data_IF_177863654183
#
_entry.id   IF_177863654183
#
_cell.length_a   1.000
_cell.length_b   1.000
_cell.length_c   1.000
_cell.angle_alpha   90.00
_cell.angle_beta   90.00
_cell.angle_gamma   90.00
#
_symmetry.space_group_name_H-M   'P 1'
#
loop_
_entity.id
_entity.type
_entity.pdbx_description
1 polymer ?
#
# COMPACT_ATOMS: atom_id res chain seq x y z
N UNK A 1 -23.34 -20.36 54.55
CA UNK A 1 -24.07 -20.55 53.22
C UNK A 1 -22.68 -21.09 52.54
N UNK A 2 -23.04 -22.16 52.01
CA UNK A 2 -22.38 -23.15 50.72
C UNK A 2 -22.67 -22.67 49.49
N UNK A 3 -21.89 -21.85 49.24
CA UNK A 3 -21.74 -21.80 47.75
C UNK A 3 -21.13 -22.73 46.93
N UNK A 4 -22.24 -23.47 46.44
CA UNK A 4 -21.77 -24.20 45.55
C UNK A 4 -20.76 -24.12 44.38
N UNK A 5 -20.02 -25.30 44.88
CA UNK A 5 -18.55 -25.28 44.22
C UNK A 5 -18.86 -25.92 42.73
N UNK A 6 -18.96 -25.15 41.84
CA UNK A 6 -19.18 -25.55 40.23
C UNK A 6 -18.11 -25.51 39.78
N UNK A 7 -17.48 -26.60 38.93
CA UNK A 7 -16.19 -26.91 38.54
C UNK A 7 -16.61 -26.41 36.42
N UNK A 8 -16.34 -25.21 36.19
CA UNK A 8 -16.48 -24.70 34.94
C UNK A 8 -15.61 -25.86 33.88
N UNK A 9 -14.22 -26.21 34.08
CA UNK A 9 -13.52 -26.86 32.84
C UNK A 9 -12.60 -27.64 33.94
N UNK A 10 -11.75 -28.27 32.65
CA UNK A 10 -11.09 -30.19 33.10
C UNK A 10 -10.12 -29.01 34.25
N UNK A 11 -9.38 -27.50 33.73
CA UNK A 11 -8.25 -26.78 34.71
C UNK A 11 -9.24 -26.18 35.87
N UNK A 12 -8.96 -25.94 36.73
CA UNK A 12 -9.04 -24.72 37.87
C UNK A 12 -8.51 -23.68 37.84
N UNK A 13 -9.92 -22.47 37.70
CA UNK A 13 -9.20 -21.56 37.14
C UNK A 13 -8.19 -20.81 38.73
N UNK A 14 -7.41 -19.57 38.54
CA UNK A 14 -6.77 -19.42 39.93
C UNK A 14 -7.63 -18.76 40.92
N UNK A 15 -8.81 -18.35 40.78
CA UNK A 15 -9.63 -17.96 41.84
C UNK A 15 -10.28 -19.47 42.91
N UNK A 16 -10.29 -20.50 41.72
CA UNK A 16 -10.95 -21.82 42.51
C UNK A 16 -9.85 -22.24 43.06
N UNK A 17 -8.55 -22.39 42.67
CA UNK A 17 -7.00 -22.51 43.73
C UNK A 17 -7.45 -21.66 44.83
N UNK A 18 -7.40 -20.63 44.77
CA UNK A 18 -7.18 -19.53 45.90
C UNK A 18 -8.21 -20.22 46.78
N UNK A 19 -9.60 -19.97 46.56
CA UNK A 19 -10.18 -20.76 47.11
C UNK A 19 -9.91 -22.44 48.27
N UNK A 20 -9.07 -22.92 47.33
CA UNK A 20 -8.76 -24.28 48.01
C UNK A 20 -7.99 -24.18 48.86
N UNK A 21 -6.82 -23.10 48.72
CA UNK A 21 -5.88 -22.84 49.76
C UNK A 21 -6.41 -22.05 51.09
N UNK A 22 -7.43 -20.89 51.02
CA UNK A 22 -8.49 -20.35 51.97
C UNK A 22 -8.59 -21.23 52.66
N UNK A 23 -9.17 -22.17 52.31
CA UNK A 23 -10.24 -23.21 53.38
C UNK A 23 -8.32 -24.31 53.99
N UNK A 24 -7.81 -24.29 53.20
CA UNK A 24 -6.82 -24.95 54.28
C UNK A 24 -5.97 -24.31 55.15
N UNK A 25 -6.23 -22.92 54.95
CA UNK A 25 -5.05 -22.14 55.35
C UNK A 25 -5.97 -21.81 56.74
N UNK A 26 -7.53 -22.10 57.04
CA UNK A 26 -8.53 -21.46 57.75
C UNK A 26 -8.60 -23.06 59.06
N UNK A 27 -7.30 -23.98 58.57
CA UNK A 27 -7.52 -25.36 58.90
C UNK A 27 -6.41 -25.17 59.52
N UNK A 28 -5.29 -24.20 59.59
CA UNK A 28 -4.21 -24.17 59.99
C UNK A 28 -4.31 -24.52 61.16
N UNK A 29 -3.21 -25.05 62.26
CA UNK A 29 -2.32 -24.92 63.59
C UNK A 29 -1.33 -24.41 63.84
N UNK A 30 -0.87 -23.87 64.63
CA UNK A 30 0.40 -23.96 65.13
C UNK A 30 1.86 -24.02 63.98
N UNK A 31 0.84 -23.30 62.85
CA UNK A 31 1.92 -23.00 61.46
C UNK A 31 2.19 -24.23 60.36
N UNK A 32 0.89 -25.58 61.19
CA UNK A 32 0.97 -26.99 60.65
C UNK A 32 -0.66 -27.10 60.02
N UNK A 33 -0.57 -27.62 58.78
CA UNK A 33 -2.04 -28.15 58.34
C UNK A 33 -2.48 -29.12 59.08
N UNK A 34 -3.73 -29.01 59.84
CA UNK A 34 -4.03 -30.10 61.20
C UNK A 34 -4.15 -31.68 59.95
N UNK A 35 -4.18 -32.96 60.81
CA UNK A 35 -4.58 -34.16 59.70
C UNK A 35 -6.17 -34.03 59.45
N UNK A 36 -6.25 -34.77 57.89
CA UNK A 36 -7.33 -34.66 57.27
C UNK A 36 -7.81 -34.01 56.50
N UNK A 37 -7.40 -32.54 57.00
CA UNK A 37 -7.72 -31.08 56.46
C UNK A 37 -7.50 -31.33 54.62
N UNK A 38 -6.75 -32.01 54.36
CA UNK A 38 -7.05 -31.93 53.00
C UNK A 38 -8.18 -32.70 52.38
N UNK A 39 -8.46 -34.14 52.84
CA UNK A 39 -9.42 -35.15 52.36
C UNK A 39 -10.97 -34.79 52.90
N UNK A 40 -11.12 -33.87 54.24
CA UNK A 40 -11.89 -32.94 54.13
C UNK A 40 -12.31 -31.56 53.40
N UNK A 41 -11.42 -31.12 52.45
CA UNK A 41 -11.62 -29.90 51.52
C UNK A 41 -11.75 -30.46 50.53
N UNK A 42 -11.31 -31.29 50.34
CA UNK A 42 -11.55 -32.47 48.89
C UNK A 42 -12.90 -33.22 48.73
N UNK A 43 -13.62 -33.09 49.92
CA UNK A 43 -15.38 -33.90 50.15
C UNK A 43 -16.02 -32.61 49.97
N UNK A 44 -15.47 -31.19 50.63
CA UNK A 44 -16.28 -29.77 50.62
C UNK A 44 -16.31 -29.21 49.14
N UNK A 45 -15.33 -29.05 48.55
CA UNK A 45 -15.01 -28.25 47.50
C UNK A 45 -15.36 -29.53 46.21
N UNK A 46 -15.92 -30.70 46.47
CA UNK A 46 -16.36 -31.87 45.06
C UNK A 46 -14.80 -32.27 44.79
N UNK A 47 -13.71 -31.94 45.19
CA UNK A 47 -12.22 -32.18 44.39
C UNK A 47 -11.56 -33.52 44.33
N UNK A 48 -11.05 -34.47 43.48
CA UNK A 48 -9.73 -35.18 44.24
C UNK A 48 -8.65 -34.89 44.94
N UNK A 49 -8.34 -35.54 46.44
CA UNK A 49 -7.39 -35.55 47.41
C UNK A 49 -6.29 -35.15 46.82
N UNK A 50 -5.72 -35.82 45.59
CA UNK A 50 -4.46 -35.43 44.57
C UNK A 50 -4.21 -33.94 44.58
N UNK A 51 -5.21 -33.47 43.88
CA UNK A 51 -5.40 -32.23 43.44
C UNK A 51 -5.25 -31.09 44.64
N UNK A 52 -6.01 -31.41 45.87
CA UNK A 52 -6.22 -30.22 46.58
C UNK A 52 -4.38 -30.64 46.89
N UNK A 53 -4.08 -31.96 47.50
CA UNK A 53 -2.63 -31.94 47.76
C UNK A 53 -1.71 -31.29 46.95
N UNK A 54 -1.89 -31.30 45.47
CA UNK A 54 -0.70 -30.32 44.44
C UNK A 54 -0.76 -29.38 44.63
N UNK A 55 -2.34 -28.83 44.47
CA UNK A 55 -2.29 -26.96 44.58
C UNK A 55 -1.69 -26.84 46.23
N UNK A 56 -1.80 -27.45 46.84
CA UNK A 56 -0.96 -26.73 48.60
C UNK A 56 0.55 -27.24 48.29
N UNK A 57 0.67 -27.99 47.77
CA UNK A 57 2.38 -28.19 47.66
C UNK A 57 2.77 -26.95 46.57
N UNK A 58 1.73 -26.67 45.35
CA UNK A 58 2.47 -25.21 44.44
C UNK A 58 2.16 -23.80 45.22
N UNK A 59 1.32 -23.75 46.40
CA UNK A 59 1.34 -22.66 47.08
C UNK A 59 2.03 -22.85 47.89
N UNK A 60 3.12 -23.41 48.68
CA UNK A 60 4.31 -23.86 49.52
C UNK A 60 5.50 -23.42 48.50
N UNK A 61 5.45 -23.36 47.15
CA UNK A 61 6.34 -23.27 46.29
C UNK A 61 6.04 -21.80 45.81
N UNK A 62 4.84 -20.90 45.85
CA UNK A 62 4.67 -19.55 45.42
C UNK A 62 4.15 -20.33 43.89
N UNK A 63 4.01 -21.35 43.51
CA UNK A 63 4.01 -21.67 41.88
C UNK A 63 2.36 -22.19 41.54
N UNK A 64 1.35 -20.97 41.86
CA UNK A 64 -0.07 -21.55 41.76
C UNK A 64 -0.70 -21.23 40.15
N UNK A 65 0.23 -20.57 39.10
CA UNK A 65 -0.15 -20.58 38.00
C UNK A 65 0.40 -21.54 37.00
N UNK A 66 -0.44 -21.32 35.47
CA UNK A 66 0.08 -22.74 35.53
C UNK A 66 0.89 -22.68 34.18
N UNK A 67 1.57 -23.91 34.31
CA UNK A 67 2.61 -23.77 33.71
C UNK A 67 2.20 -24.01 32.09
N UNK A 68 1.13 -24.37 31.67
CA UNK A 68 1.24 -24.27 30.07
C UNK A 68 1.45 -23.26 29.08
N UNK A 69 1.36 -21.59 29.64
CA UNK A 69 1.32 -20.88 28.87
C UNK A 69 2.77 -20.57 28.11
N UNK A 70 2.99 -20.83 27.33
CA UNK A 70 4.55 -20.84 26.67
C UNK A 70 5.12 -22.58 26.30
N UNK A 71 4.28 -23.26 26.78
CA UNK A 71 4.58 -24.67 27.06
C UNK A 71 3.80 -25.64 26.12
N UNK A 72 2.64 -25.46 25.89
CA UNK A 72 1.83 -25.92 24.85
C UNK A 72 0.92 -24.96 24.20
N UNK A 73 0.70 -25.52 23.21
CA UNK A 73 0.76 -24.89 21.55
C UNK A 73 1.46 -24.47 20.36
N UNK A 74 0.96 -24.23 19.24
CA UNK A 74 1.76 -24.08 18.37
C UNK A 74 3.05 -23.07 18.38
N UNK A 75 4.13 -23.99 17.86
CA UNK A 75 5.32 -22.99 18.31
C UNK A 75 5.31 -22.49 16.82
N UNK A 76 5.90 -20.76 17.34
CA UNK A 76 6.42 -20.35 16.29
C UNK A 76 7.10 -20.29 15.33
N UNK A 77 6.77 -19.86 13.99
CA UNK A 77 7.40 -20.83 12.89
C UNK A 77 8.48 -19.50 12.89
N UNK A 78 8.40 -18.18 12.86
CA UNK A 78 9.99 -17.39 12.94
C UNK A 78 9.87 -16.66 13.88
N UNK A 79 11.27 -16.84 14.51
CA UNK A 79 11.86 -15.81 15.49
C UNK A 79 11.90 -14.31 15.00
N UNK A 80 11.89 -13.38 15.98
CA UNK A 80 11.75 -12.26 16.10
C UNK A 80 13.33 -11.74 15.43
N UNK A 81 14.26 -12.38 15.38
CA UNK A 81 15.94 -12.24 14.91
C UNK A 81 15.38 -13.00 13.31
N UNK A 82 15.22 -13.78 13.17
CA UNK A 82 15.04 -14.33 11.50
C UNK A 82 14.28 -13.01 10.54
N UNK A 83 13.32 -12.89 11.17
CA UNK A 83 12.19 -11.71 10.87
C UNK A 83 13.39 -10.78 10.25
N UNK A 84 14.10 -10.38 11.50
CA UNK A 84 14.91 -8.74 11.06
C UNK A 84 15.65 -9.82 9.98
N UNK A 85 16.95 -10.48 10.16
CA UNK A 85 18.05 -10.57 9.28
C UNK A 85 17.32 -10.53 8.16
N UNK A 86 16.16 -11.50 7.55
CA UNK A 86 15.63 -11.84 6.01
C UNK A 86 15.22 -10.28 5.56
N UNK A 87 14.19 -9.57 6.68
CA UNK A 87 13.84 -8.50 6.04
C UNK A 87 15.26 -7.35 5.73
N UNK A 88 16.33 -7.48 6.50
CA UNK A 88 17.47 -6.40 6.50
C UNK A 88 18.13 -7.03 5.15
N UNK A 89 18.23 -7.84 4.58
CA UNK A 89 17.97 -8.14 3.60
C UNK A 89 17.78 -7.56 1.95
N UNK A 90 16.59 -7.63 2.50
CA UNK A 90 15.75 -6.80 1.02
C UNK A 90 16.17 -5.73 0.83
N UNK A 91 16.49 -5.08 -0.70
CA UNK A 91 16.63 -3.39 -0.65
C UNK A 91 15.53 -2.79 -0.65
N UNK A 92 16.10 -1.74 0.66
CA UNK A 92 14.86 -0.74 0.99
C UNK A 92 13.86 -0.01 0.33
N UNK A 93 14.15 0.25 -1.82
CA UNK A 93 13.32 0.40 -2.43
C UNK A 93 11.99 -0.36 -2.74
N UNK A 94 12.45 -2.17 -2.40
CA UNK A 94 11.56 -2.89 -2.37
C UNK A 94 10.53 -3.30 -0.70
N UNK A 95 10.87 -2.63 -0.45
CA UNK A 95 10.34 -2.22 1.39
C UNK A 95 9.16 -1.13 1.70
N UNK A 96 8.75 -1.45 0.28
CA UNK A 96 7.40 0.34 0.73
C UNK A 96 5.95 -0.50 0.73
N UNK A 97 6.14 -1.90 0.66
CA UNK A 97 4.45 -2.06 1.58
C UNK A 97 5.15 -3.83 2.07
N UNK A 98 4.01 -4.16 2.76
CA UNK A 98 4.32 -5.24 3.35
C UNK A 98 3.91 -6.62 2.49
N UNK A 99 3.25 -6.23 1.20
CA UNK A 99 3.40 -7.15 0.30
C UNK A 99 4.68 -6.95 -0.17
N UNK A 100 5.47 -6.10 -0.73
CA UNK A 100 6.62 -6.18 -1.44
C UNK A 100 7.44 -7.50 -0.53
N UNK A 101 7.66 -7.07 0.61
CA UNK A 101 8.41 -7.76 1.44
C UNK A 101 7.74 -8.85 1.62
N UNK A 102 6.82 -9.23 1.51
CA UNK A 102 6.09 -11.01 1.25
C UNK A 102 6.96 -11.33 0.19
N UNK A 103 6.37 -10.70 -1.05
CA UNK A 103 7.06 -11.34 -2.33
C UNK A 103 8.58 -11.24 -2.30
N UNK A 104 9.42 -10.76 -1.77
CA UNK A 104 10.68 -10.94 -1.56
C UNK A 104 11.21 -11.81 -0.69
N UNK A 105 10.92 -12.02 0.37
CA UNK A 105 10.99 -13.17 1.69
C UNK A 105 10.30 -14.46 1.55
N UNK A 106 9.33 -14.57 0.85
CA UNK A 106 7.73 -15.26 1.20
C UNK A 106 7.44 -15.37 2.66
N UNK A 107 7.72 -14.63 3.26
CA UNK A 107 7.59 -14.48 4.90
C UNK A 107 5.94 -14.39 4.65
N UNK A 108 4.95 -14.72 4.65
CA UNK A 108 3.32 -13.83 4.86
C UNK A 108 2.62 -13.11 5.59
N UNK A 109 2.40 -12.37 5.06
CA UNK A 109 1.53 -10.64 5.48
C UNK A 109 0.91 -10.97 6.45
N UNK A 110 0.39 -12.03 7.10
CA UNK A 110 0.16 -12.43 8.84
C UNK A 110 1.69 -11.95 9.38
N UNK A 111 2.33 -12.86 9.40
CA UNK A 111 3.50 -12.85 10.00
C UNK A 111 4.33 -11.20 10.53
N UNK A 112 4.22 -10.91 8.54
CA UNK A 112 5.26 -9.79 8.62
C UNK A 112 4.00 -8.21 10.05
N UNK A 113 2.74 -8.50 9.60
CA UNK A 113 1.72 -7.74 10.40
C UNK A 113 1.82 -7.84 11.95
N UNK A 114 2.12 -9.02 12.36
CA UNK A 114 2.13 -9.40 13.66
C UNK A 114 3.58 -8.91 14.12
N UNK A 115 4.51 -8.96 13.44
CA UNK A 115 5.95 -8.39 13.76
C UNK A 115 5.69 -6.59 13.92
N UNK A 116 5.16 -6.58 12.68
CA UNK A 116 4.54 -4.77 12.80
C UNK A 116 4.08 -4.21 14.09
N UNK A 117 2.94 -4.84 14.42
CA UNK A 117 2.36 -4.32 16.06
C UNK A 117 3.47 -4.82 17.36
N UNK A 118 4.08 -5.51 16.93
CA UNK A 118 4.95 -5.70 17.74
C UNK A 118 6.45 -5.26 18.07
N UNK A 119 6.66 -3.97 16.78
CA UNK A 119 8.05 -3.34 16.94
C UNK A 119 9.34 -4.34 15.97
N UNK A 120 8.73 -5.04 16.33
CA UNK A 120 10.09 -5.65 15.44
C UNK A 120 10.17 -4.88 13.96
N UNK A 121 9.66 -4.73 13.30
CA UNK A 121 9.40 -3.66 11.69
C UNK A 121 9.12 -2.66 11.93
N UNK A 122 9.07 -1.49 11.66
CA UNK A 122 8.64 -0.30 11.97
C UNK A 122 8.56 0.82 10.38
N UNK A 123 7.37 1.16 10.89
CA UNK A 123 6.93 2.06 9.32
C UNK A 123 7.75 3.49 9.46
N UNK A 124 8.66 3.56 8.54
CA UNK A 124 9.02 5.36 8.63
C UNK A 124 8.54 5.93 7.35
N UNK A 125 8.61 6.81 7.42
CA UNK A 125 8.24 7.96 5.94
C UNK A 125 9.44 8.74 5.93
N UNK A 126 10.18 8.59 4.51
CA UNK A 126 10.75 9.52 3.95
C UNK A 126 10.45 10.57 3.35
N UNK A 127 10.98 12.11 3.81
CA UNK A 127 10.54 13.00 2.46
C UNK A 127 11.55 13.48 1.87
N UNK A 128 11.32 14.02 0.67
CA UNK A 128 12.21 14.49 -0.36
C UNK A 128 12.84 15.88 0.41
N UNK A 129 14.36 15.83 0.53
CA UNK A 129 14.72 17.17 1.49
C UNK A 129 15.16 17.88 0.09
N UNK A 130 15.33 19.41 0.58
CA UNK A 130 16.06 20.37 -0.16
C UNK A 130 17.47 19.74 -0.04
N UNK A 131 18.33 19.88 -1.41
CA UNK A 131 19.80 19.38 -1.08
C UNK A 131 20.33 21.13 -1.02
N UNK A 132 20.60 21.36 0.56
CA UNK A 132 21.29 22.35 0.73
C UNK A 132 23.25 22.43 0.78
N UNK A 133 23.49 22.86 -0.03
CA UNK A 133 25.05 23.62 0.45
C UNK A 133 25.73 24.10 1.30
N UNK A 134 26.68 23.99 1.95
CA UNK A 134 27.17 24.46 3.48
C UNK A 134 26.83 25.80 3.67
N UNK A 135 27.14 26.89 2.48
CA UNK A 135 26.30 28.34 2.48
C UNK A 135 24.91 28.59 2.51
N UNK A 136 24.07 27.30 1.99
CA UNK A 136 22.77 27.56 2.47
C UNK A 136 22.30 26.96 4.18
N UNK A 137 23.37 26.44 4.34
CA UNK A 137 22.33 26.11 5.82
C UNK A 137 22.36 27.43 6.84
N UNK A 138 23.58 28.41 6.33
CA UNK A 138 24.05 29.37 7.37
C UNK A 138 22.77 30.32 6.59
N UNK A 139 21.91 30.70 6.02
CA UNK A 139 21.02 31.65 5.54
C UNK A 139 19.59 31.43 6.27
N UNK A 140 19.46 32.49 6.61
CA UNK A 140 18.03 32.43 7.93
C UNK A 140 16.77 32.24 6.99
N UNK A 141 16.05 31.07 7.35
CA UNK A 141 14.48 30.48 6.81
C UNK A 141 13.70 31.14 6.76
N UNK A 142 13.20 31.74 6.07
CA UNK A 142 12.07 32.79 6.17
C UNK A 142 10.47 31.56 6.02
N UNK A 143 9.71 32.32 7.14
CA UNK A 143 8.91 31.59 7.57
C UNK A 143 7.59 32.03 6.71
N UNK A 144 6.64 31.21 5.92
CA UNK A 144 5.66 31.09 5.15
C UNK A 144 4.64 31.20 5.94
N UNK A 145 3.92 31.94 6.19
CA UNK A 145 2.09 31.83 6.38
C UNK A 145 1.80 31.90 5.20
N UNK A 146 1.16 30.87 4.87
CA UNK A 146 0.04 31.29 3.61
C UNK A 146 -1.56 31.85 4.20
N UNK A 147 -2.07 32.95 3.47
CA UNK A 147 -3.36 33.05 3.27
C UNK A 147 -4.12 32.23 1.83
N UNK A 148 -5.21 32.31 2.82
CA UNK A 148 -6.39 31.53 2.00
C UNK A 148 -7.55 32.19 1.60
N UNK A 149 -8.32 32.73 0.73
CA UNK A 149 -9.60 33.34 0.09
C UNK A 149 -9.80 32.93 -0.92
N UNK A 150 -11.00 32.68 -0.76
CA UNK A 150 -12.53 33.00 -1.80
C UNK A 150 -12.83 31.63 -3.07
N UNK A 151 -14.05 31.22 -2.23
CA UNK A 151 -14.51 30.13 -2.75
C UNK A 151 -15.32 30.54 -4.09
N UNK A 152 -15.60 30.01 -5.43
CA UNK A 152 -16.72 30.51 -6.27
C UNK A 152 -18.03 29.80 -6.45
N UNK A 153 -18.72 30.39 -7.12
CA UNK A 153 -20.44 30.14 -6.32
C UNK A 153 -20.66 28.62 -7.77
N UNK A 154 -21.80 27.63 -7.30
CA UNK A 154 -22.42 26.68 -7.88
C UNK A 154 -23.60 27.19 -8.85
N UNK A 155 -23.35 26.49 -10.20
CA UNK A 155 -24.31 26.83 -11.21
C UNK A 155 -25.05 25.66 -11.18
N UNK A 156 -26.52 25.47 -11.49
CA UNK A 156 -27.05 24.40 -11.76
C UNK A 156 -26.70 23.57 -12.53
N UNK A 157 -26.88 22.26 -12.63
CA UNK A 157 -27.36 21.46 -13.38
C UNK A 157 -28.97 21.21 -14.47
N UNK A 158 -28.83 21.19 -15.67
CA UNK A 158 -29.77 20.57 -16.19
C UNK A 158 -29.72 18.57 -16.44
N UNK A 159 -30.81 18.54 -16.15
CA UNK A 159 -30.63 16.57 -16.74
C UNK A 159 -30.15 16.45 -17.73
N UNK A 160 -29.13 15.88 -17.69
CA UNK A 160 -28.87 15.28 -19.02
C UNK A 160 -29.10 13.93 -19.11
N UNK A 161 -29.20 13.12 -20.24
CA UNK A 161 -29.69 12.22 -20.18
C UNK A 161 -28.45 11.09 -20.55
N UNK A 162 -28.35 10.45 -19.45
CA UNK A 162 -27.10 9.58 -19.75
C UNK A 162 -26.60 8.31 -21.03
N UNK A 163 -25.52 9.05 -21.44
CA UNK A 163 -25.57 8.03 -22.52
C UNK A 163 -24.33 6.84 -22.08
N UNK A 164 -24.61 5.46 -23.22
CA UNK A 164 -24.14 4.49 -22.25
C UNK A 164 -22.64 4.47 -22.41
N UNK A 165 -22.17 5.25 -23.50
CA UNK A 165 -20.59 5.36 -23.89
C UNK A 165 -19.62 3.90 -23.67
N UNK A 166 -20.47 2.81 -23.95
CA UNK A 166 -19.97 1.86 -24.75
C UNK A 166 -18.94 1.60 -25.76
N UNK A 167 -19.23 2.74 -26.80
CA UNK A 167 -17.93 2.89 -27.50
C UNK A 167 -16.88 4.39 -27.80
N UNK A 168 -17.26 4.26 -26.29
CA UNK A 168 -16.17 5.56 -26.08
C UNK A 168 -14.94 5.30 -25.77
N UNK A 169 -13.81 5.75 -25.97
CA UNK A 169 -12.65 5.82 -25.45
C UNK A 169 -11.84 6.88 -25.40
N UNK A 170 -11.72 7.06 -24.19
CA UNK A 170 -10.73 8.23 -23.49
C UNK A 170 -9.58 8.24 -23.47
N UNK A 171 -8.97 9.00 -24.02
CA UNK A 171 -7.68 9.27 -24.17
C UNK A 171 -7.36 10.95 -22.91
N UNK A 172 -6.68 10.24 -22.57
CA UNK A 172 -5.97 11.40 -21.15
C UNK A 172 -4.01 11.09 -21.31
N UNK A 173 -3.47 12.80 -20.95
CA UNK A 173 -2.08 12.74 -20.63
C UNK A 173 -1.54 12.97 -19.42
N UNK A 174 -0.89 11.87 -19.02
CA UNK A 174 -0.39 12.53 -17.29
C UNK A 174 0.94 12.29 -17.22
N UNK A 175 1.56 12.97 -15.93
CA UNK A 175 2.97 13.56 -16.04
C UNK A 175 3.02 12.58 -14.74
N UNK A 176 3.64 11.38 -15.13
CA UNK A 176 4.19 10.44 -13.65
C UNK A 176 5.98 10.98 -13.36
N UNK A 177 5.48 11.73 -11.86
CA UNK A 177 7.21 11.84 -11.50
C UNK A 177 8.01 10.68 -11.23
N UNK A 178 9.13 10.43 -11.62
CA UNK A 178 10.23 9.27 -11.30
C UNK A 178 10.04 9.10 -9.43
N UNK A 179 9.88 10.22 -8.97
CA UNK A 179 10.00 10.02 -7.41
C UNK A 179 8.52 10.69 -6.55
N UNK A 180 8.39 10.46 -5.76
CA UNK A 180 7.11 10.63 -4.96
C UNK A 180 8.25 11.63 -3.74
N UNK A 181 7.47 12.97 -3.14
CA UNK A 181 7.82 13.72 -2.00
C UNK A 181 7.76 12.56 -0.74
N UNK A 182 7.10 12.18 -0.53
CA UNK A 182 6.93 11.16 0.65
C UNK A 182 6.60 9.48 0.31
N UNK A 183 7.96 9.06 0.95
CA UNK A 183 7.97 7.73 0.82
C UNK A 183 7.79 6.55 2.03
N UNK A 184 6.57 5.67 1.85
CA UNK A 184 6.97 4.76 3.28
C UNK A 184 8.11 3.83 2.80
N UNK A 185 8.70 3.48 4.29
CA UNK A 185 9.93 2.21 4.02
C UNK A 185 9.55 1.60 5.20
N UNK A 186 9.78 0.30 5.15
CA UNK A 186 9.53 -0.73 6.54
C UNK A 186 11.24 -0.92 6.55
N UNK A 187 11.37 -0.85 8.07
CA UNK A 187 13.12 -0.44 8.68
C UNK A 187 12.78 -1.76 9.77
N UNK A 188 13.96 -1.99 9.59
CA UNK A 188 14.25 -2.78 11.05
C UNK A 188 14.51 -1.69 12.58
N UNK A 189 14.37 -2.26 13.83
CA UNK A 189 14.84 -1.32 14.56
C UNK A 189 16.12 -0.62 14.29
N UNK A 190 17.18 -0.81 13.72
CA UNK A 190 18.95 -0.27 13.94
C UNK A 190 19.14 0.16 12.54
N UNK A 191 17.91 -0.04 11.40
CA UNK A 191 18.46 1.25 10.39
C UNK A 191 17.40 2.22 10.29
N UNK A 192 17.94 3.58 9.63
CA UNK A 192 17.89 4.64 9.10
C UNK A 192 17.41 4.97 8.19
N UNK A 193 16.21 4.95 7.42
CA UNK A 193 15.74 5.75 6.10
C UNK A 193 16.57 6.52 5.40
N UNK A 194 16.98 6.23 4.05
CA UNK A 194 18.07 6.45 3.33
C UNK A 194 17.43 8.41 2.88
N UNK A 195 18.97 9.12 3.34
CA UNK A 195 18.57 10.38 3.00
C UNK A 195 18.42 10.54 1.49
N UNK A 196 16.78 11.15 0.77
CA UNK A 196 16.50 11.98 0.12
C UNK A 196 16.37 13.05 -0.25
N UNK A 197 17.95 13.51 -1.21
CA UNK A 197 17.71 14.41 -1.04
C UNK A 197 17.90 15.28 -2.91
N UNK A 198 17.23 16.25 -3.42
CA UNK A 198 17.35 16.92 -4.70
C UNK A 198 17.02 18.74 -4.66
N UNK A 199 18.25 18.65 -5.34
CA UNK A 199 17.83 20.77 -5.16
C UNK A 199 16.75 21.07 -5.46
N UNK A 200 15.58 20.81 -5.86
CA UNK A 200 13.99 21.56 -5.75
C UNK A 200 13.24 19.99 -6.30
N UNK A 201 12.12 20.36 -5.95
CA UNK A 201 10.84 19.10 -6.61
C UNK A 201 10.90 19.46 -7.68
N UNK A 202 10.96 20.89 -8.36
CA UNK A 202 10.63 20.96 -10.03
C UNK A 202 11.54 20.00 -10.60
N UNK A 203 12.82 19.94 -10.32
CA UNK A 203 13.82 18.88 -11.42
C UNK A 203 13.68 17.27 -11.03
N UNK A 204 12.12 17.16 -10.25
CA UNK A 204 12.63 15.68 -10.19
C UNK A 204 11.84 14.85 -11.91
N UNK A 205 13.07 14.35 -12.32
CA UNK A 205 12.11 13.45 -13.42
C UNK A 205 11.14 12.99 -13.62
N UNK A 206 10.28 13.54 -14.76
CA UNK A 206 8.80 13.13 -15.04
C UNK A 206 8.93 12.77 -16.33
N UNK A 207 7.74 12.02 -16.73
CA UNK A 207 7.29 11.22 -17.63
C UNK A 207 6.22 11.59 -18.14
N UNK A 208 5.91 12.15 -19.22
CA UNK A 208 4.34 12.43 -19.57
C UNK A 208 4.05 10.66 -20.50
N UNK A 209 2.84 10.23 -20.37
CA UNK A 209 2.41 9.27 -20.96
C UNK A 209 0.52 9.69 -21.24
N UNK A 210 0.53 9.09 -22.70
CA UNK A 210 -0.87 9.36 -23.43
C UNK A 210 -1.30 7.76 -22.73
N UNK A 211 -2.71 8.09 -22.25
CA UNK A 211 -3.33 6.77 -21.81
C UNK A 211 -4.55 6.85 -22.62
N UNK A 212 -5.16 5.47 -22.88
CA UNK A 212 -6.36 5.28 -23.42
C UNK A 212 -6.77 3.99 -22.84
N UNK A 213 -8.19 4.59 -22.40
CA UNK A 213 -8.95 3.72 -21.42
C UNK A 213 -10.38 3.48 -22.10
N UNK A 214 -11.16 2.78 -21.89
CA UNK A 214 -12.67 2.75 -22.18
C UNK A 214 -13.48 1.97 -21.15
N UNK A 215 -14.61 2.15 -21.16
CA UNK A 215 -15.81 1.46 -20.28
C UNK A 215 -15.23 -0.27 -19.76
N UNK A 216 -15.51 -0.88 -18.91
CA UNK A 216 -14.75 -2.73 -18.66
C UNK A 216 -16.65 -3.08 -19.02
N UNK A 217 -16.10 -4.77 -20.12
CA UNK A 217 -17.01 -5.09 -20.26
C UNK A 217 -17.17 -6.62 -20.50
N UNK A 218 -17.57 -7.23 -20.11
CA UNK A 218 -17.51 -8.87 -20.40
C UNK A 218 -15.85 -8.91 -19.27
N UNK A 219 -15.06 -9.55 -20.26
CA UNK A 219 -13.03 -10.21 -20.02
C UNK A 219 -12.68 -9.30 -20.42
N UNK A 220 -13.18 -7.74 -21.06
CA UNK A 220 -12.89 -6.52 -21.34
C UNK A 220 -12.48 -5.75 -19.82
N UNK A 221 -10.88 -5.46 -19.26
CA UNK A 221 -10.15 -4.84 -17.76
C UNK A 221 -10.94 -3.48 -18.50
N UNK A 222 -10.81 -2.47 -19.68
CA UNK A 222 -11.16 -1.68 -19.75
C UNK A 222 -10.04 -0.81 -20.44
N UNK A 223 -8.82 -1.44 -20.21
CA UNK A 223 -7.57 -0.70 -20.44
C UNK A 223 -6.90 -0.99 -21.77
N UNK A 224 -6.52 0.26 -22.63
CA UNK A 224 -6.31 -0.18 -23.89
C UNK A 224 -4.47 0.06 -23.58
N UNK A 225 -3.96 0.98 -23.33
CA UNK A 225 -2.25 0.98 -23.73
C UNK A 225 -2.06 2.58 -22.76
N UNK A 226 -0.88 2.54 -22.51
CA UNK A 226 -0.23 3.72 -22.24
C UNK A 226 0.84 3.90 -22.68
N UNK A 227 1.47 5.17 -23.58
CA UNK A 227 2.22 5.41 -24.34
C UNK A 227 3.13 6.33 -23.98
N UNK A 228 4.74 6.28 -23.27
CA UNK A 228 5.59 7.16 -23.06
C UNK A 228 5.80 8.31 -24.09
N UNK A 229 5.42 9.31 -23.75
CA UNK A 229 6.03 10.66 -24.92
C UNK A 229 8.06 11.14 -24.61
N UNK A 230 8.60 9.96 -24.82
CA UNK A 230 10.06 10.33 -25.11
C UNK A 230 10.59 9.62 -25.99
N UNK A 231 11.87 10.62 -26.40
CA UNK A 231 12.65 9.88 -27.27
C UNK A 231 13.99 10.02 -26.71
N UNK A 232 14.43 8.59 -27.59
CA UNK A 232 15.96 8.46 -26.74
C UNK A 232 17.05 9.25 -27.95
N UNK A 233 18.07 9.91 -27.45
CA UNK A 233 18.53 10.98 -28.12
C UNK A 233 19.67 10.69 -27.54
N UNK A 234 21.03 10.64 -27.93
CA UNK A 234 22.32 11.32 -27.37
C UNK A 234 22.58 12.35 -27.04
N UNK A 235 23.12 12.26 -25.80
CA UNK A 235 23.81 13.53 -24.85
C UNK A 235 24.78 14.18 -25.82
N UNK A 236 24.05 15.99 -26.39
CA UNK A 236 25.01 16.80 -26.92
C UNK A 236 26.27 17.15 -25.89
N UNK A 237 25.50 17.14 -25.14
CA UNK A 237 27.18 17.82 -23.72
C UNK A 237 27.65 16.49 -22.82
N UNK A 238 29.16 16.74 -22.63
CA UNK A 238 29.36 15.84 -21.56
C UNK A 238 29.06 17.18 -20.13
N UNK A 239 28.95 16.32 -19.43
CA UNK A 239 28.99 16.46 -18.14
C UNK A 239 29.59 15.20 -16.80
N UNK A 240 29.80 15.68 -15.25
CA UNK A 240 29.96 15.40 -14.59
C UNK A 240 29.81 13.84 -14.72
N UNK A 241 28.28 13.82 -15.01
CA UNK A 241 28.01 12.32 -14.23
C UNK A 241 27.77 11.56 -15.93
N UNK A 242 27.85 12.20 -17.21
CA UNK A 242 28.09 11.18 -18.19
C UNK A 242 28.62 11.96 -19.42
N UNK A 243 29.69 11.54 -20.52
CA UNK A 243 30.01 12.27 -21.47
C UNK A 243 29.49 12.23 -22.73
N UNK A 244 29.60 13.03 -23.50
CA UNK A 244 28.57 13.07 -24.85
C UNK A 244 28.34 12.04 -25.27
N UNK A 245 27.33 12.29 -26.25
CA UNK A 245 26.76 10.75 -26.98
C UNK A 245 26.00 9.38 -26.06
N UNK A 246 26.17 9.64 -25.09
CA UNK A 246 25.68 8.72 -24.11
C UNK A 246 23.84 8.81 -24.24
N UNK A 247 23.47 7.83 -25.11
CA UNK A 247 21.66 8.05 -25.03
C UNK A 247 20.93 7.68 -24.16
N UNK A 248 19.84 9.09 -24.27
CA UNK A 248 19.09 9.22 -22.80
C UNK A 248 17.47 9.41 -23.64
N UNK A 249 16.97 8.87 -22.70
CA UNK A 249 15.39 9.47 -23.21
C UNK A 249 15.02 10.91 -22.66
N UNK A 250 15.18 11.68 -23.35
CA UNK A 250 14.68 13.09 -23.29
C UNK A 250 13.41 13.03 -23.90
N UNK A 251 12.96 14.08 -22.77
CA UNK A 251 11.06 14.27 -22.80
C UNK A 251 10.66 15.19 -24.23
N UNK A 252 10.09 14.98 -24.69
CA UNK A 252 9.36 15.45 -25.73
C UNK A 252 8.12 16.62 -25.43
N UNK A 253 8.45 17.83 -25.79
CA UNK A 253 7.16 18.60 -25.49
C UNK A 253 6.02 18.13 -26.53
N UNK A 254 4.93 18.19 -26.21
CA UNK A 254 3.79 17.45 -26.56
C UNK A 254 3.46 18.41 -27.92
N UNK A 255 3.35 18.22 -29.14
CA UNK A 255 3.51 19.25 -30.29
C UNK A 255 1.72 18.29 -30.92
N UNK A 256 1.23 19.24 -31.39
CA UNK A 256 0.23 18.59 -31.98
C UNK A 256 0.27 17.30 -33.20
N UNK A 257 1.56 17.62 -33.78
CA UNK A 257 2.27 16.51 -34.76
C UNK A 257 2.77 15.10 -33.72
N UNK A 258 3.37 15.56 -32.53
CA UNK A 258 3.44 14.17 -31.94
C UNK A 258 2.84 13.85 -31.00
N UNK A 259 1.28 14.54 -31.05
CA UNK A 259 0.22 14.08 -30.72
C UNK A 259 -0.62 13.13 -31.53
N UNK A 260 -0.94 13.56 -32.45
CA UNK A 260 -1.02 12.79 -33.76
C UNK A 260 -0.87 11.73 -34.28
N UNK A 261 0.84 11.78 -34.65
CA UNK A 261 1.78 10.18 -34.69
C UNK A 261 1.13 9.14 -33.95
N UNK A 262 1.48 9.83 -32.10
CA UNK A 262 0.85 8.59 -31.38
C UNK A 262 -0.66 8.10 -31.30
N UNK A 263 -1.30 8.75 -31.69
CA UNK A 263 -2.89 8.27 -31.56
C UNK A 263 -3.05 7.72 -33.15
N UNK A 264 -2.12 8.12 -33.89
CA UNK A 264 -2.53 7.13 -35.35
C UNK A 264 -1.68 5.82 -35.56
N UNK A 265 -0.14 5.71 -35.22
CA UNK A 265 0.84 4.89 -34.69
C UNK A 265 0.59 3.97 -33.20
N UNK A 266 -0.13 4.52 -32.42
CA UNK A 266 -0.24 3.52 -31.55
C UNK A 266 -1.74 3.17 -30.48
N UNK A 267 -2.45 4.68 -30.63
CA UNK A 267 -3.60 4.55 -29.54
C UNK A 267 -4.38 3.36 -30.99
N UNK A 268 -4.69 3.71 -31.79
CA UNK A 268 -5.76 3.00 -32.59
C UNK A 268 -5.46 1.71 -33.30
N UNK A 269 -4.46 1.27 -33.63
CA UNK A 269 -3.80 -0.35 -34.19
C UNK A 269 -4.41 -1.05 -32.42
N UNK A 270 -4.25 -0.13 -31.05
CA UNK A 270 -4.30 -0.99 -30.14
C UNK A 270 -5.42 -0.83 -29.84
N UNK A 271 -6.42 -0.29 -30.38
CA UNK A 271 -7.94 -0.06 -29.89
C UNK A 271 -8.78 -1.11 -30.81
N UNK A 272 -7.91 -0.96 -32.02
CA UNK A 272 -8.36 -2.42 -32.96
C UNK A 272 -8.37 -3.66 -32.60
N UNK A 273 -6.67 -3.84 -32.07
CA UNK A 273 -6.57 -5.05 -31.37
C UNK A 273 -7.05 -5.27 -30.16
N UNK A 274 -7.52 -4.66 -29.27
CA UNK A 274 -7.77 -4.67 -28.05
C UNK A 274 -9.36 -4.21 -27.50
N UNK A 275 -10.30 -3.48 -28.60
CA UNK A 275 -11.28 -3.12 -27.88
C UNK A 275 -12.23 -3.80 -27.99
N UNK A 276 -13.35 -4.31 -27.69
CA UNK A 276 -14.09 -5.43 -28.23
C UNK A 276 -15.11 -4.20 -28.42
N UNK A 277 -15.74 -3.85 -29.65
CA UNK A 277 -16.58 -3.30 -30.15
C UNK A 277 -17.42 -4.07 -31.27
N UNK A 278 -19.04 -3.85 -31.36
CA UNK A 278 -19.55 -4.90 -32.35
C UNK A 278 -19.95 -3.73 -32.99
N UNK A 279 -19.91 -2.41 -32.91
CA UNK A 279 -19.76 -1.20 -33.89
C UNK A 279 -18.32 -0.80 -34.40
N UNK A 280 -19.11 -0.60 -35.73
CA UNK A 280 -17.84 0.16 -36.76
C UNK A 280 -17.37 1.25 -36.40
N UNK A 281 -17.47 2.01 -35.68
CA UNK A 281 -17.42 3.81 -34.88
C UNK A 281 -17.20 3.08 -33.76
N UNK A 282 -16.27 3.64 -33.36
CA UNK A 282 -15.28 4.31 -31.95
C UNK A 282 -15.26 5.86 -31.71
N UNK A 283 -15.90 6.21 -30.70
CA UNK A 283 -15.65 8.13 -30.81
C UNK A 283 -14.38 8.15 -29.74
N UNK A 284 -13.37 8.90 -29.99
CA UNK A 284 -12.52 9.12 -29.18
C UNK A 284 -12.68 10.37 -28.64
N UNK A 285 -12.86 10.59 -26.63
CA UNK A 285 -12.99 11.18 -26.26
C UNK A 285 -11.63 11.83 -25.52
N UNK A 286 -10.98 13.24 -26.07
CA UNK A 286 -10.10 13.74 -25.32
C UNK A 286 -10.28 15.15 -24.88
N UNK A 287 -9.19 15.74 -23.99
CA UNK A 287 -9.97 17.26 -23.30
C UNK A 287 -9.19 18.14 -24.73
N UNK A 288 -9.44 19.54 -24.23
CA UNK A 288 -9.37 20.65 -25.16
C UNK A 288 -7.73 21.47 -25.17
N UNK A 289 -7.35 20.46 -24.83
CA UNK A 289 -5.71 21.29 -24.97
C UNK A 289 -5.24 21.62 -26.07
N UNK A 290 -4.54 22.97 -26.03
CA UNK A 290 -3.88 23.62 -27.74
C UNK A 290 -4.08 22.27 -28.69
N UNK A 291 -2.89 21.32 -28.23
CA UNK A 291 -1.94 21.06 -28.88
C UNK A 291 -3.75 19.90 -29.81
N UNK A 292 -4.05 19.52 -28.75
CA UNK A 292 -5.49 18.69 -29.09
C UNK A 292 -6.49 19.26 -29.63
N UNK A 293 -6.80 20.37 -29.32
CA UNK A 293 -7.58 21.14 -30.32
C UNK A 293 -7.20 21.60 -31.97
N UNK A 294 -6.00 21.35 -31.89
CA UNK A 294 -5.42 22.01 -33.66
C UNK A 294 -5.59 20.71 -34.31
N UNK A 295 -5.04 19.47 -33.50
CA UNK A 295 -6.04 18.05 -34.07
C UNK A 295 -7.06 17.89 -34.72
N UNK A 296 -7.74 18.14 -33.80
CA UNK A 296 -9.84 17.77 -33.96
C UNK A 296 -10.35 19.05 -35.02
N UNK A 297 -8.96 20.46 -35.37
CA UNK A 297 -9.50 21.34 -36.17
C UNK A 297 -9.49 21.32 -37.52
N UNK A 298 -8.10 20.78 -37.60
CA UNK A 298 -7.13 20.26 -39.20
C UNK A 298 -8.06 19.31 -39.97
N UNK A 299 -8.61 19.38 -41.07
CA UNK A 299 -8.98 18.29 -42.19
C UNK A 299 -8.07 17.42 -42.47
N UNK A 300 -8.40 16.11 -42.11
CA UNK A 300 -7.98 14.75 -42.41
C UNK A 300 -7.56 14.25 -44.21
N UNK A 301 -6.47 14.71 -44.15
CA UNK A 301 -5.86 13.72 -45.75
C UNK A 301 -5.99 12.34 -45.47
N UNK A 302 -6.66 11.67 -45.33
CA UNK A 302 -6.93 10.34 -45.28
C UNK A 302 -6.20 9.54 -46.62
N UNK A 303 -5.34 8.97 -46.99
CA UNK A 303 -4.74 8.02 -48.19
C UNK A 303 -4.56 7.08 -47.66
N UNK A 304 -5.60 6.14 -47.64
CA UNK A 304 -5.76 4.53 -48.30
C UNK A 304 -6.89 4.17 -47.45
N UNK A 305 -8.03 3.48 -48.85
CA UNK A 305 -9.23 2.49 -48.41
C UNK A 305 -9.14 1.62 -47.71
N UNK A 306 -9.58 0.99 -46.42
CA UNK A 306 -10.54 -0.15 -46.11
C UNK A 306 -10.28 -0.23 -44.83
N UNK A 307 -11.79 -0.62 -44.71
CA UNK A 307 -12.04 -0.65 -43.11
C UNK A 307 -12.07 0.00 -41.88
N UNK A 308 -13.12 0.74 -41.32
CA UNK A 308 -13.93 0.99 -40.04
C UNK A 308 -13.81 2.87 -39.98
N UNK A 309 -14.81 3.60 -39.95
CA UNK A 309 -14.50 5.11 -40.02
C UNK A 309 -15.05 5.29 -38.61
N UNK A 310 -13.63 5.57 -37.93
CA UNK A 310 -13.46 6.43 -36.50
C UNK A 310 -14.44 7.96 -36.70
N UNK A 311 -14.84 8.38 -35.69
CA UNK A 311 -15.06 9.77 -35.64
C UNK A 311 -14.62 10.16 -34.01
N UNK A 312 -14.07 11.21 -34.34
CA UNK A 312 -13.46 12.55 -33.43
C UNK A 312 -14.40 13.00 -33.23
N UNK A 313 -14.72 13.09 -32.09
CA UNK A 313 -15.68 14.06 -31.47
C UNK A 313 -15.04 15.32 -30.41
N UNK A 314 -14.42 16.56 -30.57
CA UNK A 314 -14.34 17.29 -29.64
C UNK A 314 -15.29 18.15 -29.08
N UNK A 315 -16.11 18.55 -28.01
CA UNK A 315 -16.91 18.88 -27.36
C UNK A 315 -17.58 20.17 -27.99
N UNK A 316 -17.33 20.82 -29.20
CA UNK A 316 -18.16 22.00 -29.87
C UNK A 316 -17.90 21.02 -31.76
N UNK A 317 -17.27 20.58 -31.71
CA UNK A 317 -17.57 20.12 -33.72
C UNK A 317 -16.69 18.36 -33.64
N UNK A 318 -18.25 17.58 -34.68
CA UNK A 318 -18.02 16.45 -34.67
C UNK A 318 -16.83 16.02 -36.22
N UNK A 319 -15.55 15.81 -35.98
CA UNK A 319 -14.77 15.03 -37.32
C UNK A 319 -14.63 13.68 -37.44
N UNK A 320 -15.40 13.82 -38.22
CA UNK A 320 -15.24 12.18 -38.81
C UNK A 320 -13.99 11.74 -39.64
N UNK A 321 -13.40 10.73 -39.44
CA UNK A 321 -12.28 10.15 -39.91
C UNK A 321 -12.84 9.02 -41.01
#
# INVERSE_FOLDING_TARGET
MNASFKRNGRELSHEEKLNVVQVLQSSMQEGKLAHGSIKWTAALLKLHRNCVSKIWKAFKTGELKSKKTGRVGRKQRYTPREIVETVAEVPKPQRSTLRDIMDATGISLYHLHKNLKAGTIQRRSSRLKPLLTDANKLAPKPVAVLAESAAIGVGGLQESEFLDMYDVVHLDEKWFNADKDRRKVYLVADETPDRRACKSKRYIPKVMLLAAVARPRGNFDGKIGMWPFGIRSPAVRTSRNRPAGTMQTTLVSVSTLVYRDSVLNKVIPAIMEKFPSGNKRVVLQHDNATPMHRFTTQRWQVCRPTVGRLLCVGNDRIAQI
#
